data_IF_648012198670
#
_entry.id   IF_648012198670
#
_cell.length_a   1.000
_cell.length_b   1.000
_cell.length_c   1.000
_cell.angle_alpha   90.00
_cell.angle_beta   90.00
_cell.angle_gamma   90.00
#
_symmetry.space_group_name_H-M   'P 1'
#
loop_
_entity.id
_entity.type
_entity.pdbx_description
1 polymer ?
#
# COMPACT_ATOMS: atom_id res chain seq x y z
N UNK A 1 0.84 26.22 13.89
CA UNK A 1 0.44 25.01 13.49
C UNK A 1 1.47 24.27 12.90
N UNK A 2 1.35 24.49 11.92
CA UNK A 2 2.35 23.64 10.78
C UNK A 2 3.15 22.94 11.24
N UNK A 3 3.99 23.55 12.31
CA UNK A 3 5.64 23.29 12.70
C UNK A 3 5.40 22.10 14.17
N UNK A 4 4.14 22.06 14.36
CA UNK A 4 3.64 20.89 14.90
C UNK A 4 3.51 19.58 14.32
N UNK A 5 3.21 19.47 13.40
CA UNK A 5 3.29 18.17 12.63
C UNK A 5 4.41 17.67 12.05
N UNK A 6 4.80 18.57 11.64
CA UNK A 6 6.29 18.01 11.35
C UNK A 6 6.95 17.77 12.20
N UNK A 7 6.85 18.22 13.60
CA UNK A 7 8.02 17.53 14.55
C UNK A 7 7.22 16.21 14.85
N UNK A 8 6.07 16.21 15.10
CA UNK A 8 5.01 14.75 15.40
C UNK A 8 5.68 13.66 14.01
N UNK A 9 5.48 14.09 12.98
CA UNK A 9 6.32 13.34 12.05
C UNK A 9 7.18 12.64 11.93
N UNK A 10 8.55 13.58 12.58
CA UNK A 10 10.04 13.56 12.64
C UNK A 10 10.32 12.55 13.84
N UNK A 11 9.33 12.44 15.06
CA UNK A 11 9.58 11.80 15.95
C UNK A 11 9.02 10.22 15.68
N UNK A 12 7.59 10.23 14.90
CA UNK A 12 6.86 9.28 14.89
C UNK A 12 7.94 7.99 14.70
N UNK A 13 8.16 6.48 14.70
CA UNK A 13 8.42 5.18 14.44
C UNK A 13 8.25 5.06 13.07
N UNK A 14 9.29 4.59 12.39
CA UNK A 14 9.52 4.35 10.76
C UNK A 14 8.04 3.43 10.39
N UNK A 15 8.26 2.45 11.00
CA UNK A 15 7.14 1.37 10.85
C UNK A 15 5.81 1.90 11.07
N UNK A 16 5.76 2.75 12.18
CA UNK A 16 4.21 3.11 12.30
C UNK A 16 3.54 4.08 10.86
N UNK A 17 4.40 4.99 10.13
CA UNK A 17 4.20 5.74 9.49
C UNK A 17 4.02 4.79 8.41
N UNK A 18 4.93 3.91 7.95
CA UNK A 18 5.06 2.88 6.80
C UNK A 18 3.45 2.02 6.46
N UNK A 19 3.37 1.45 8.02
CA UNK A 19 1.78 0.88 8.12
C UNK A 19 0.77 1.64 7.50
N UNK A 20 0.60 2.85 7.82
CA UNK A 20 -0.31 3.84 7.67
C UNK A 20 -0.32 4.00 5.78
N UNK A 21 1.02 4.27 5.37
CA UNK A 21 0.96 3.89 3.72
C UNK A 21 0.77 2.73 3.01
N UNK A 22 1.35 1.88 3.51
CA UNK A 22 0.69 0.21 3.51
C UNK A 22 -0.74 -0.14 3.46
N UNK A 23 -1.59 0.36 4.03
CA UNK A 23 -3.04 0.45 4.54
C UNK A 23 -3.85 1.22 3.72
N UNK A 24 -3.36 2.70 2.87
CA UNK A 24 -4.15 3.66 2.11
C UNK A 24 -3.54 2.75 0.50
N UNK A 25 -2.41 2.69 0.32
CA UNK A 25 -1.96 1.69 -0.87
C UNK A 25 -3.01 0.98 -1.15
N UNK A 26 -2.50 -0.01 0.04
CA UNK A 26 -3.21 -1.52 -0.57
C UNK A 26 -4.63 -1.57 -0.71
N UNK A 27 -5.56 -0.74 -0.01
CA UNK A 27 -6.67 -0.11 -0.56
C UNK A 27 -7.37 0.39 -1.71
N UNK A 28 -6.67 1.45 -2.50
CA UNK A 28 -6.45 1.79 -3.44
C UNK A 28 -6.38 0.67 -4.62
N UNK A 29 -5.03 -0.27 -4.58
CA UNK A 29 -5.38 -1.05 -5.31
C UNK A 29 -5.89 -2.49 -4.86
N UNK A 30 -6.49 -2.60 -4.27
CA UNK A 30 -7.91 -3.41 -4.31
C UNK A 30 -8.81 -2.79 -5.13
N UNK A 31 -8.90 -2.06 -4.86
CA UNK A 31 -10.49 -0.82 -5.77
C UNK A 31 -9.47 -1.24 -7.49
N UNK A 32 -8.60 -0.90 -7.31
CA UNK A 32 -8.00 -1.02 -9.32
C UNK A 32 -8.20 -2.02 -9.24
N UNK A 33 -8.00 -3.39 -8.67
CA UNK A 33 -8.00 -4.47 -9.15
C UNK A 33 -9.51 -4.93 -8.96
N UNK A 34 -10.33 -4.65 -8.80
CA UNK A 34 -11.57 -5.03 -8.82
C UNK A 34 -12.28 -4.42 -9.68
N UNK A 35 -11.84 -3.19 -9.98
CA UNK A 35 -12.29 -2.48 -11.04
C UNK A 35 -11.73 -3.13 -12.55
N UNK A 36 -10.37 -3.35 -12.59
CA UNK A 36 -9.35 -3.99 -13.92
C UNK A 36 -10.06 -5.35 -13.53
N UNK A 37 -10.36 -6.34 -13.19
CA UNK A 37 -11.52 -7.71 -12.99
C UNK A 37 -12.47 -7.87 -13.76
N UNK A 38 -13.25 -6.58 -13.07
CA UNK A 38 -14.69 -6.36 -13.92
C UNK A 38 -14.44 -6.01 -14.97
N UNK A 39 -13.92 -4.88 -15.26
CA UNK A 39 -13.43 -4.24 -17.14
C UNK A 39 -13.11 -5.68 -17.81
N UNK A 40 -12.02 -6.63 -17.55
CA UNK A 40 -11.61 -7.28 -18.10
C UNK A 40 -12.48 -8.78 -18.34
N UNK A 41 -13.24 -9.04 -17.57
CA UNK A 41 -13.65 -10.52 -18.02
C UNK A 41 -15.45 -10.25 -17.46
N UNK A 42 -15.64 -8.65 -17.44
CA UNK A 42 -17.33 -8.38 -17.24
C UNK A 42 -17.95 -8.98 -16.73
N UNK A 43 -17.92 -9.76 -15.48
CA UNK A 43 -18.10 -10.62 -14.44
C UNK A 43 -16.54 -10.33 -12.95
N UNK A 44 -17.40 -10.61 -11.61
CA UNK A 44 -16.48 -11.11 -10.67
C UNK A 44 -15.99 -12.48 -11.01
N UNK A 45 -16.34 -13.40 -11.65
CA UNK A 45 -16.13 -14.81 -11.08
C UNK A 45 -14.61 -15.15 -11.48
N UNK A 46 -13.88 -15.01 -11.85
CA UNK A 46 -12.69 -14.85 -12.15
C UNK A 46 -11.44 -14.59 -11.25
N UNK A 47 -12.57 -14.40 -10.01
CA UNK A 47 -11.52 -14.37 -8.66
C UNK A 47 -11.81 -15.88 -8.08
N UNK A 48 -12.96 -16.65 -8.45
CA UNK A 48 -13.14 -18.02 -8.13
C UNK A 48 -12.25 -18.89 -8.65
N UNK A 49 -12.26 -18.83 -9.58
CA UNK A 49 -10.85 -20.16 -10.89
C UNK A 49 -9.54 -19.69 -10.18
N UNK A 50 -9.29 -18.25 -10.16
CA UNK A 50 -7.97 -18.30 -9.45
C UNK A 50 -7.51 -19.04 -8.60
N UNK A 51 -8.56 -19.49 -7.73
CA UNK A 51 -8.17 -19.96 -5.84
C UNK A 51 -8.54 -21.46 -6.37
N UNK A 52 -8.94 -21.99 -7.33
CA UNK A 52 -8.51 -23.77 -7.57
C UNK A 52 -7.04 -23.73 -8.38
N UNK A 53 -6.47 -22.89 -8.95
CA UNK A 53 -5.32 -23.67 -9.99
C UNK A 53 -4.00 -23.26 -9.00
N UNK A 54 -4.33 -22.70 -7.61
CA UNK A 54 -3.06 -22.57 -6.71
C UNK A 54 -2.10 -20.86 -7.02
N UNK A 55 -2.46 -20.42 -8.16
CA UNK A 55 -1.96 -19.28 -8.48
C UNK A 55 -2.08 -18.16 -7.93
N UNK A 56 -3.17 -18.45 -6.74
CA UNK A 56 -3.64 -17.46 -5.98
C UNK A 56 -2.46 -16.74 -4.85
N UNK A 57 -1.19 -17.59 -4.51
CA UNK A 57 -0.57 -17.43 -3.45
C UNK A 57 1.10 -16.63 -4.22
N UNK A 58 1.15 -16.89 -5.57
CA UNK A 58 2.25 -15.77 -6.15
C UNK A 58 1.64 -14.59 -6.71
N UNK A 59 0.43 -14.58 -6.83
CA UNK A 59 -0.33 -13.38 -7.20
C UNK A 59 -0.60 -12.65 -5.70
N UNK A 60 -0.75 -13.11 -4.49
CA UNK A 60 -1.15 -12.43 -3.57
C UNK A 60 0.32 -11.69 -2.71
N UNK A 61 1.36 -12.62 -2.80
CA UNK A 61 2.49 -12.64 -2.84
C UNK A 61 3.17 -11.12 -3.47
N UNK A 62 3.01 -11.18 -4.99
CA UNK A 62 3.69 -10.29 -5.05
C UNK A 62 2.84 -8.74 -5.07
N UNK A 63 1.78 -8.65 -4.76
CA UNK A 63 1.05 -7.43 -4.46
C UNK A 63 1.25 -7.11 -2.91
N UNK A 64 1.52 -7.73 -1.59
CA UNK A 64 1.95 -7.69 -0.72
C UNK A 64 3.92 -7.26 -0.71
N UNK A 65 4.56 -7.70 -1.40
CA UNK A 65 5.68 -6.98 -1.40
C UNK A 65 5.66 -5.48 -2.37
N UNK A 66 4.84 -5.27 -3.35
CA UNK A 66 4.38 -3.75 -3.79
C UNK A 66 4.25 -3.44 -2.38
N UNK A 67 3.43 -3.48 -1.83
CA UNK A 67 3.04 -3.36 -0.73
C UNK A 67 3.55 -2.52 0.05
N UNK A 68 4.52 -3.51 0.57
CA UNK A 68 5.54 -3.40 1.43
C UNK A 68 6.79 -2.18 1.03
N UNK A 69 6.98 -2.80 -0.26
CA UNK A 69 8.18 -1.61 -0.62
C UNK A 69 7.21 0.01 -0.45
N UNK A 70 6.70 0.12 -1.32
CA UNK A 70 5.80 1.70 -1.52
C UNK A 70 5.44 2.15 0.22
N UNK A 71 5.19 1.44 1.30
CA UNK A 71 4.91 1.99 2.57
C UNK A 71 5.87 2.03 2.86
N UNK A 72 7.41 1.61 3.23
CA UNK A 72 8.14 1.89 3.31
C UNK A 72 9.18 2.70 2.82
N UNK A 73 8.99 3.36 1.52
CA UNK A 73 8.97 4.26 0.29
C UNK A 73 8.76 5.54 0.61
N UNK A 74 7.86 5.43 0.52
CA UNK A 74 6.44 6.61 1.32
C UNK A 74 7.10 7.29 2.57
N UNK A 75 6.98 6.10 3.83
CA UNK A 75 7.47 6.40 5.22
C UNK A 75 9.20 7.03 4.97
N UNK A 76 9.89 6.50 4.76
CA UNK A 76 11.42 6.97 4.70
C UNK A 76 11.56 8.36 4.20
N UNK A 77 10.61 8.63 2.58
CA UNK A 77 11.09 10.07 2.08
C UNK A 77 10.31 10.89 3.26
N UNK A 78 8.89 10.94 3.59
CA UNK A 78 8.34 11.57 4.14
C UNK A 78 8.99 12.08 5.93
N UNK A 79 9.35 11.04 6.62
CA UNK A 79 10.04 11.12 7.32
C UNK A 79 11.74 12.49 6.80
N UNK A 80 12.12 11.48 6.08
CA UNK A 80 13.33 12.39 5.47
C UNK A 80 13.18 14.04 5.57
N UNK A 81 12.10 13.81 4.58
CA UNK A 81 11.31 15.21 4.57
C UNK A 81 11.29 16.44 5.44
N UNK A 82 10.87 15.63 6.92
CA UNK A 82 10.28 16.38 7.78
C UNK A 82 11.15 16.65 8.85
N UNK A 83 12.46 15.77 8.51
CA UNK A 83 13.93 16.36 9.50
C UNK A 83 14.58 17.73 8.92
N UNK A 84 14.06 17.32 7.29
CA UNK A 84 15.04 18.44 6.66
C UNK A 84 14.81 20.05 6.69
N UNK A 85 12.96 19.88 7.54
CA UNK A 85 12.66 21.18 7.35
C UNK A 85 12.37 21.42 9.10
N UNK A 86 13.00 20.61 9.66
CA UNK A 86 13.02 21.25 11.48
C UNK A 86 14.42 21.75 11.51
#
# INVERSE_FOLDING_TARGET
MANQKVKKIATTPLWKLAIRFMISFGFILAIVFTAAELFKNGNLNAISESFEDGTWVPFVATRVAIIIGYGFVMAFLTKSKAKNIL
#
